data_IF_557980320607
#
_entry.id   IF_557980320607
#
_cell.length_a   1.000
_cell.length_b   1.000
_cell.length_c   1.000
_cell.angle_alpha   90.00
_cell.angle_beta   90.00
_cell.angle_gamma   90.00
#
_symmetry.space_group_name_H-M   'P 1'
#
loop_
_entity.id
_entity.type
_entity.pdbx_description
1 polymer ?
#
# COMPACT_ATOMS: atom_id res chain seq x y z
N UNK A 1 -10.55 11.32 -1.60
CA UNK A 1 -11.91 10.73 -1.87
C UNK A 1 -13.04 11.79 -1.47
N UNK A 2 -12.62 12.28 -0.21
CA UNK A 2 -14.15 13.45 0.68
C UNK A 2 -14.40 14.34 -0.81
N UNK A 3 -13.25 14.77 -1.70
CA UNK A 3 -13.72 16.08 -2.25
C UNK A 3 -14.37 15.54 -3.50
N UNK A 4 -13.52 14.16 -4.06
CA UNK A 4 -14.88 13.21 -5.00
C UNK A 4 -16.12 12.64 -4.30
N UNK A 5 -16.26 12.20 -3.58
CA UNK A 5 -17.62 11.91 -2.74
C UNK A 5 -18.80 13.74 -2.42
N UNK A 6 -17.67 15.15 -2.68
CA UNK A 6 -18.25 15.93 -2.43
C UNK A 6 -19.12 16.74 -4.11
N UNK A 7 -18.59 15.75 -4.98
CA UNK A 7 -18.55 16.27 -6.47
C UNK A 7 -17.40 17.48 -6.46
N UNK A 8 -16.67 17.68 -6.17
CA UNK A 8 -15.51 18.89 -6.43
C UNK A 8 -14.37 18.30 -7.47
N UNK A 9 -14.49 17.17 -7.32
CA UNK A 9 -13.33 16.63 -8.83
C UNK A 9 -14.15 15.36 -9.42
N UNK A 10 -13.67 14.45 -10.26
CA UNK A 10 -14.32 13.75 -10.85
C UNK A 10 -13.58 12.11 -10.77
N UNK A 11 -12.13 12.62 -10.42
CA UNK A 11 -10.92 11.42 -10.26
C UNK A 11 -10.17 11.97 -9.34
N UNK A 12 -9.98 10.99 -8.29
CA UNK A 12 -8.82 10.51 -7.26
C UNK A 12 -7.71 10.87 -7.56
N UNK A 13 -6.60 11.50 -7.86
CA UNK A 13 -5.11 11.67 -7.80
C UNK A 13 -4.92 10.26 -7.29
N UNK A 14 -5.20 10.24 -5.90
CA UNK A 14 -4.81 9.22 -5.04
C UNK A 14 -5.65 7.77 -5.11
N UNK A 15 -5.53 6.36 -4.99
CA UNK A 15 -6.28 5.64 -4.94
C UNK A 15 -6.89 5.58 -3.58
N UNK A 16 -7.78 4.73 -3.43
CA UNK A 16 -8.83 4.50 -2.41
C UNK A 16 -7.88 4.18 -1.22
N UNK A 17 -8.08 4.52 -0.21
CA UNK A 17 -7.03 4.72 1.52
C UNK A 17 -7.73 3.71 2.28
N UNK A 18 -6.59 3.01 2.76
CA UNK A 18 -6.88 1.29 3.03
C UNK A 18 -8.07 1.35 3.84
N UNK A 19 -8.03 2.24 5.00
CA UNK A 19 -8.98 2.72 6.25
C UNK A 19 -10.66 3.05 5.46
N UNK A 20 -10.90 3.20 4.18
CA UNK A 20 -12.13 3.35 3.47
C UNK A 20 -12.68 2.40 2.62
N UNK A 21 -11.36 1.42 2.03
CA UNK A 21 -11.70 0.42 0.95
C UNK A 21 -13.05 -0.33 1.22
N UNK A 22 -13.14 -0.88 2.77
CA UNK A 22 -14.25 -1.74 2.97
C UNK A 22 -15.65 -0.70 2.74
N UNK A 23 -15.64 0.17 3.12
CA UNK A 23 -16.84 1.50 2.91
C UNK A 23 -17.07 1.43 1.33
N UNK A 24 -16.02 1.68 0.56
CA UNK A 24 -15.99 2.02 -1.02
C UNK A 24 -16.78 0.53 -1.77
N UNK A 25 -16.25 -0.66 -1.25
CA UNK A 25 -16.07 -1.60 -1.86
C UNK A 25 -17.72 -2.41 -1.24
N UNK A 26 -18.10 -2.05 -0.06
CA UNK A 26 -19.55 -2.85 0.05
C UNK A 26 -20.47 -1.59 -0.60
N UNK A 27 -20.90 -0.69 -1.00
CA UNK A 27 -21.59 0.46 -1.06
C UNK A 27 -21.34 -0.01 -2.99
N UNK A 28 -22.93 -0.45 -3.70
CA UNK A 28 -22.94 -1.00 -5.03
C UNK A 28 -22.59 0.14 -5.76
N UNK A 29 -23.03 1.49 -5.84
CA UNK A 29 -22.88 2.65 -6.53
C UNK A 29 -21.49 3.22 -6.70
N UNK A 30 -20.61 3.18 -5.68
CA UNK A 30 -19.55 3.37 -5.52
C UNK A 30 -18.14 2.25 -6.08
N UNK A 31 -18.35 1.17 -5.49
CA UNK A 31 -17.37 -0.10 -6.45
C UNK A 31 -17.72 -0.32 -7.48
N UNK A 32 -18.98 0.17 -8.19
CA UNK A 32 -19.23 -0.05 -9.59
C UNK A 32 -18.11 1.43 -10.49
N UNK A 33 -17.74 1.98 -9.48
CA UNK A 33 -16.89 3.23 -10.33
C UNK A 33 -15.42 2.89 -9.96
N UNK A 34 -15.24 1.79 -9.24
CA UNK A 34 -13.69 1.20 -8.99
C UNK A 34 -12.89 0.50 -10.41
N UNK A 35 -12.02 1.01 -10.75
CA UNK A 35 -11.62 0.53 -11.69
C UNK A 35 -9.77 -0.05 -11.15
N UNK A 36 -9.93 -1.33 -11.20
CA UNK A 36 -8.54 -1.69 -11.08
C UNK A 36 -7.39 -2.26 -11.74
N UNK A 37 -6.62 -1.78 -11.79
CA UNK A 37 -4.98 -1.81 -12.90
C UNK A 37 -4.25 -2.56 -12.12
N UNK A 38 -3.19 -2.95 -12.79
CA UNK A 38 -1.78 -3.96 -12.94
C UNK A 38 -0.95 -2.76 -12.46
N UNK A 39 -0.41 -2.67 -11.49
CA UNK A 39 0.94 -1.69 -11.23
C UNK A 39 2.38 -1.72 -11.50
N UNK A 40 2.89 -1.46 -12.48
CA UNK A 40 4.47 -1.93 -12.06
C UNK A 40 4.76 -0.82 -10.50
N UNK A 41 4.63 -1.42 -10.00
CA UNK A 41 5.25 -0.80 -8.72
C UNK A 41 5.70 -1.70 -7.30
N UNK A 42 6.71 -1.75 -6.97
CA UNK A 42 7.79 -2.69 -5.52
C UNK A 42 7.67 -1.42 -4.48
N UNK A 43 7.28 -1.76 -3.56
CA UNK A 43 6.87 -1.19 -2.41
C UNK A 43 8.46 -1.73 -1.54
N UNK A 44 9.24 -0.86 -1.18
CA UNK A 44 10.75 -1.48 -0.24
C UNK A 44 11.20 -0.07 0.56
N UNK A 45 11.53 -0.93 1.81
CA UNK A 45 13.05 -0.12 2.64
C UNK A 45 14.01 0.14 2.08
N UNK A 46 14.54 1.50 1.82
CA UNK A 46 16.46 1.15 1.92
C UNK A 46 16.58 1.46 3.34
N UNK A 47 18.05 0.59 3.17
CA UNK A 47 18.92 0.73 3.97
C UNK A 47 20.11 1.79 3.91
N UNK A 48 20.57 2.44 4.53
CA UNK A 48 21.92 3.33 3.91
C UNK A 48 23.19 2.14 4.52
N UNK A 49 23.65 1.96 3.57
CA UNK A 49 24.81 1.27 3.44
C UNK A 49 26.15 1.53 3.94
N UNK A 50 26.14 2.50 4.14
CA UNK A 50 28.16 2.71 4.58
C UNK A 50 27.74 3.72 6.19
N UNK A 51 26.39 3.40 6.94
CA UNK A 51 26.19 4.11 8.45
C UNK A 51 25.90 2.63 9.28
N UNK A 52 26.66 3.21 10.16
CA UNK A 52 26.66 1.27 11.02
C UNK A 52 25.28 1.54 11.82
N UNK A 53 24.73 0.78 12.13
CA UNK A 53 24.51 -0.78 12.21
C UNK A 53 24.53 -1.28 10.44
N UNK A 54 23.71 -0.53 9.62
CA UNK A 54 23.34 -1.07 8.33
C UNK A 54 24.47 -1.13 7.74
N UNK A 55 25.79 -0.96 7.38
CA UNK A 55 26.87 -1.00 7.14
C UNK A 55 27.10 -2.47 7.32
N UNK A 56 27.20 -3.18 7.87
CA UNK A 56 26.77 -4.86 8.31
C UNK A 56 26.02 -5.50 7.18
N UNK A 57 26.08 -6.12 6.08
CA UNK A 57 25.13 -7.35 5.34
C UNK A 57 24.38 -7.74 6.57
N UNK A 58 24.75 -8.42 7.52
CA UNK A 58 24.09 -9.34 8.26
C UNK A 58 22.96 -8.58 9.42
N UNK A 59 23.11 -7.65 9.23
CA UNK A 59 21.94 -6.84 10.26
C UNK A 59 20.39 -6.54 9.04
N UNK A 60 21.42 -5.85 7.49
CA UNK A 60 20.48 -5.50 6.91
C UNK A 60 19.37 -7.17 6.29
N UNK A 61 19.64 -8.06 6.50
CA UNK A 61 19.19 -9.21 6.23
C UNK A 61 18.64 -9.56 7.51
N UNK A 62 18.93 -9.36 8.74
CA UNK A 62 17.82 -10.00 9.97
C UNK A 62 16.59 -8.82 10.04
N UNK A 63 17.02 -7.21 9.68
CA UNK A 63 15.68 -6.47 9.62
C UNK A 63 15.23 -7.19 8.20
N UNK A 64 15.72 -7.69 7.32
CA UNK A 64 14.47 -8.25 5.82
C UNK A 64 13.31 -8.97 6.50
N UNK A 65 14.28 -10.51 7.18
CA UNK A 65 13.61 -11.25 7.84
C UNK A 65 12.83 -11.13 8.92
N UNK A 66 12.92 -10.00 9.87
CA UNK A 66 11.97 -9.36 10.47
C UNK A 66 10.76 -9.08 10.51
N UNK A 67 10.82 -8.30 9.48
CA UNK A 67 9.09 -8.06 8.74
C UNK A 67 8.45 -8.46 7.92
N UNK A 68 7.38 -8.62 8.70
CA UNK A 68 6.21 -9.64 8.90
C UNK A 68 5.66 -8.79 7.53
N UNK A 69 5.31 -9.29 6.06
CA UNK A 69 5.02 -8.88 4.95
C UNK A 69 3.61 -9.16 4.73
N UNK A 70 3.35 -10.43 5.00
CA UNK A 70 1.94 -10.75 4.83
C UNK A 70 0.99 -10.12 5.71
N UNK A 71 1.74 -9.77 6.89
CA UNK A 71 0.60 -9.11 8.08
C UNK A 71 0.20 -7.29 7.51
N UNK A 72 1.60 -6.67 6.73
CA UNK A 72 1.58 -5.68 6.37
C UNK A 72 0.51 -5.63 5.18
N UNK A 73 0.40 -6.73 3.83
CA UNK A 73 -0.25 -6.84 3.07
C UNK A 73 -1.83 -6.70 3.43
N UNK A 74 -2.15 -7.75 4.40
CA UNK A 74 -3.49 -7.88 5.23
C UNK A 74 -4.22 -6.23 5.73
N UNK A 75 -2.76 -6.10 6.39
CA UNK A 75 -3.73 -4.03 6.55
C UNK A 75 -4.06 -2.88 5.29
N UNK A 76 -3.50 -3.52 4.30
CA UNK A 76 -4.03 -2.91 3.50
C UNK A 76 -4.79 -3.10 2.47
N UNK A 77 -5.46 -4.18 2.66
CA UNK A 77 -6.89 -5.01 2.55
C UNK A 77 -6.47 -5.92 1.47
N UNK A 78 -5.51 -6.69 0.83
CA UNK A 78 -4.34 -8.18 0.13
C UNK A 78 -4.79 -7.33 -1.13
N UNK A 79 -4.30 -6.12 -0.78
CA UNK A 79 -4.31 -5.05 -2.35
C UNK A 79 -2.73 -5.36 -2.77
N UNK A 80 -1.53 -6.14 -2.27
CA UNK A 80 -0.53 -6.37 -2.55
C UNK A 80 -0.14 -7.81 -2.97
N UNK A 81 1.19 -8.46 -3.56
CA UNK A 81 1.66 -9.49 -2.75
C UNK A 81 3.11 -9.37 -1.97
N UNK A 82 3.39 -10.34 -1.30
CA UNK A 82 4.60 -10.30 -0.78
C UNK A 82 5.87 -10.62 -1.70
N UNK A 83 7.19 -9.64 -1.81
CA UNK A 83 8.16 -10.01 -2.35
C UNK A 83 8.88 -10.87 -2.29
#
# INVERSE_FOLDING_TARGET
LLRLQKGEIDVPGDGIPPAKFQEVMNDPEQKARVVVGGQLHTGYITMNTTMPPFDNVKVRQAVNMAINKDRIVQMINNRAVPA
#
